data_IF_893070327896
#
_entry.id   IF_893070327896
#
_cell.length_a   1.000
_cell.length_b   1.000
_cell.length_c   1.000
_cell.angle_alpha   90.00
_cell.angle_beta   90.00
_cell.angle_gamma   90.00
#
_symmetry.space_group_name_H-M   'P 1'
#
loop_
_entity.id
_entity.type
_entity.pdbx_description
1 polymer ?
#
# COMPACT_ATOMS: atom_id res chain seq x y z
N UNK A 1 22.58 -21.08 12.34
CA UNK A 1 20.83 -20.83 12.05
C UNK A 1 20.37 -20.24 10.62
N UNK A 2 20.16 -21.91 10.10
CA UNK A 2 19.72 -21.81 8.45
C UNK A 2 18.96 -20.53 8.05
N UNK A 3 19.28 -20.33 6.85
CA UNK A 3 18.38 -19.09 6.28
C UNK A 3 17.34 -20.16 5.63
N UNK A 4 16.34 -19.73 5.60
CA UNK A 4 14.73 -20.57 5.10
C UNK A 4 15.40 -21.23 3.50
N UNK A 5 14.99 -22.12 3.29
CA UNK A 5 15.05 -22.12 1.58
C UNK A 5 14.40 -21.50 0.99
N UNK A 6 15.20 -21.73 -0.25
CA UNK A 6 14.94 -20.33 -1.75
C UNK A 6 13.04 -20.31 -1.59
N UNK A 7 12.54 -19.18 -2.01
CA UNK A 7 11.49 -19.61 -2.71
C UNK A 7 11.50 -20.37 -3.95
N UNK A 8 10.33 -21.17 -3.62
CA UNK A 8 10.39 -21.91 -4.89
C UNK A 8 9.63 -21.13 -5.90
N UNK A 9 9.98 -20.43 -7.13
CA UNK A 9 9.04 -19.58 -8.21
C UNK A 9 8.16 -20.27 -8.48
N UNK A 10 6.94 -20.05 -7.45
CA UNK A 10 5.75 -20.94 -8.14
C UNK A 10 5.21 -19.81 -9.26
N UNK A 11 4.90 -20.26 -10.26
CA UNK A 11 4.41 -19.68 -11.66
C UNK A 11 3.06 -18.88 -11.39
N UNK A 12 3.24 -17.97 -10.19
CA UNK A 12 2.34 -17.12 -10.21
C UNK A 12 2.31 -16.16 -11.17
N UNK A 13 0.79 -15.53 -11.64
CA UNK A 13 0.72 -14.95 -12.64
C UNK A 13 0.88 -13.29 -11.93
N UNK A 14 1.85 -12.54 -11.95
CA UNK A 14 1.97 -11.03 -11.44
C UNK A 14 1.59 -10.39 -12.41
N UNK A 15 0.36 -9.46 -11.30
CA UNK A 15 -0.25 -8.24 -11.82
C UNK A 15 0.54 -7.03 -11.62
N UNK A 16 0.69 -6.35 -12.86
CA UNK A 16 0.99 -4.69 -12.58
C UNK A 16 -0.13 -4.06 -11.83
N UNK A 17 0.16 -3.33 -10.72
CA UNK A 17 -1.11 -2.54 -9.87
C UNK A 17 -0.17 -1.28 -9.69
N UNK A 18 -0.49 -0.56 -9.00
CA UNK A 18 -0.25 0.75 -8.20
C UNK A 18 -0.82 0.97 -7.22
N UNK A 19 -0.16 1.38 -6.08
CA UNK A 19 -0.80 2.04 -5.01
C UNK A 19 -1.45 3.08 -4.69
N UNK A 20 -2.71 3.19 -4.61
CA UNK A 20 -4.04 4.36 -4.51
C UNK A 20 -4.25 5.40 -3.49
N UNK A 21 -3.40 5.20 -2.45
CA UNK A 21 -3.46 5.72 -1.23
C UNK A 21 -4.80 5.67 -0.84
N UNK A 22 -5.10 4.44 -0.81
CA UNK A 22 -6.60 4.43 -0.11
C UNK A 22 -5.83 3.19 1.07
N UNK A 23 -6.04 3.35 1.77
CA UNK A 23 -6.25 2.06 3.38
C UNK A 23 -6.92 2.12 4.37
N UNK A 24 -7.11 1.25 4.65
CA UNK A 24 -8.19 0.69 5.80
C UNK A 24 -7.03 0.07 6.94
N UNK A 25 -7.25 0.45 7.99
CA UNK A 25 -6.37 0.06 9.44
C UNK A 25 -7.04 -0.74 10.60
N UNK A 26 -6.08 -1.05 11.03
CA UNK A 26 -6.81 -1.97 12.95
C UNK A 26 -6.15 -0.66 12.85
N UNK A 27 -6.76 -0.51 14.41
CA UNK A 27 -6.40 0.59 15.45
C UNK A 27 -4.49 0.23 15.86
N UNK A 28 -4.72 -1.10 15.97
CA UNK A 28 -3.34 -0.98 16.46
C UNK A 28 -2.58 -0.97 15.73
N UNK A 29 -2.26 -0.21 14.32
CA UNK A 29 -0.75 0.06 13.58
C UNK A 29 -0.49 1.26 14.21
N UNK A 30 -1.40 2.28 14.93
CA UNK A 30 -0.76 3.40 15.84
C UNK A 30 0.22 2.94 17.06
N UNK A 31 -0.05 1.89 17.37
CA UNK A 31 1.14 1.48 18.72
C UNK A 31 2.22 1.09 17.84
N UNK A 32 1.94 -0.22 16.43
CA UNK A 32 2.97 -0.51 15.68
C UNK A 32 4.15 0.63 15.30
N UNK A 33 3.62 1.46 14.68
CA UNK A 33 4.11 2.80 14.24
C UNK A 33 5.22 3.12 15.44
N UNK A 34 4.80 3.65 16.96
CA UNK A 34 5.46 3.85 17.64
C UNK A 34 6.57 2.85 18.33
N UNK A 35 6.25 1.52 18.14
CA UNK A 35 6.82 0.70 18.86
C UNK A 35 8.53 0.37 17.99
N UNK A 36 8.01 0.67 16.79
CA UNK A 36 9.33 0.45 15.50
C UNK A 36 10.21 1.91 15.29
N UNK A 37 9.34 2.78 15.99
CA UNK A 37 10.28 4.51 15.97
C UNK A 37 9.90 4.64 14.72
N UNK A 38 9.22 4.89 14.10
CA UNK A 38 7.79 5.74 12.88
C UNK A 38 7.51 7.28 13.61
N UNK A 39 8.21 8.03 13.61
CA UNK A 39 7.77 9.28 14.15
C UNK A 39 8.44 10.53 12.92
N UNK A 40 7.52 11.41 13.43
CA UNK A 40 7.13 12.76 12.48
C UNK A 40 6.94 12.42 10.86
N UNK A 41 8.04 12.68 10.01
CA UNK A 41 7.80 12.25 8.23
C UNK A 41 8.40 11.37 8.53
N UNK A 42 7.44 9.95 7.70
CA UNK A 42 8.09 8.48 7.68
C UNK A 42 7.24 8.50 5.85
N UNK A 43 7.85 7.27 5.90
CA UNK A 43 6.68 6.37 4.43
C UNK A 43 6.09 5.27 5.36
N UNK A 44 4.64 5.08 4.68
CA UNK A 44 4.25 4.03 4.77
C UNK A 44 4.70 2.80 4.19
N UNK A 45 5.37 3.10 2.75
CA UNK A 45 5.92 1.98 2.58
C UNK A 45 7.39 1.14 3.52
N UNK A 46 7.92 1.65 4.30
CA UNK A 46 8.84 1.32 5.60
C UNK A 46 8.07 0.82 6.29
N UNK A 47 6.64 1.39 6.68
CA UNK A 47 5.80 0.55 7.84
C UNK A 47 5.76 -0.87 7.18
N UNK A 48 4.89 -0.49 5.77
CA UNK A 48 4.56 -2.22 5.02
C UNK A 48 5.90 -3.45 5.60
N UNK A 49 6.54 -2.90 4.50
CA UNK A 49 7.85 -3.68 4.59
C UNK A 49 8.56 -4.25 6.08
N UNK A 50 8.31 -3.10 7.35
CA UNK A 50 8.87 -3.50 8.39
C UNK A 50 8.01 -4.64 9.07
N UNK A 51 6.35 -4.66 8.57
CA UNK A 51 5.83 -5.20 9.47
C UNK A 51 5.29 -6.84 8.58
N UNK A 52 5.34 -6.77 7.40
CA UNK A 52 5.13 -7.76 6.42
C UNK A 52 5.57 -9.13 7.37
N UNK A 53 7.03 -9.19 7.47
CA UNK A 53 6.96 -10.70 8.06
C UNK A 53 6.44 -10.89 9.30
N UNK A 54 5.50 -10.34 10.05
CA UNK A 54 4.64 -10.74 10.89
C UNK A 54 3.61 -10.00 11.40
N UNK A 55 3.10 -9.37 10.61
CA UNK A 55 1.88 -8.79 10.30
C UNK A 55 1.54 -9.04 8.98
N UNK A 56 -0.38 -9.88 8.60
CA UNK A 56 -1.03 -10.07 7.36
C UNK A 56 -0.98 -8.68 7.04
N UNK A 57 -0.59 -8.10 5.34
CA UNK A 57 -1.00 -6.90 5.25
C UNK A 57 -1.62 -7.59 3.41
N UNK A 58 -2.64 -7.02 3.37
CA UNK A 58 -3.41 -7.27 2.03
C UNK A 58 -3.54 -6.22 1.09
N UNK A 59 -3.12 -6.29 -0.30
CA UNK A 59 -3.91 -5.61 -1.11
C UNK A 59 -5.40 -5.75 -1.38
N UNK A 60 -6.08 -4.78 -1.77
CA UNK A 60 -7.23 -4.49 -2.28
C UNK A 60 -7.43 -4.30 -3.49
N UNK A 61 -7.59 -5.37 -4.39
CA UNK A 61 -7.70 -4.81 -6.36
C UNK A 61 -9.35 -4.21 -6.42
N UNK A 62 -9.11 -2.77 -6.72
CA UNK A 62 -10.23 -1.74 -6.96
C UNK A 62 -10.46 -1.53 -8.51
N UNK A 63 -9.69 -2.44 -9.09
CA UNK A 63 -9.64 -2.34 -10.90
C UNK A 63 -11.20 -1.78 -11.19
N UNK A 64 -11.26 -1.00 -11.85
CA UNK A 64 -12.78 -0.61 -12.18
C UNK A 64 -13.61 0.39 -11.83
N UNK A 65 -13.08 1.01 -10.51
CA UNK A 65 -13.45 1.47 -10.20
C UNK A 65 -13.13 3.15 -10.12
N UNK A 66 -13.96 4.11 -9.92
CA UNK A 66 -13.52 5.76 -10.53
C UNK A 66 -12.18 6.22 -9.43
N UNK A 67 -11.66 6.64 -9.72
CA UNK A 67 -10.68 6.78 -9.23
C UNK A 67 -9.30 7.86 -10.23
N UNK A 68 -9.29 9.29 -9.67
CA UNK A 68 -8.34 10.60 -10.32
C UNK A 68 -7.11 10.56 -9.26
N UNK A 69 -5.97 10.82 -10.20
CA UNK A 69 -4.94 11.63 -9.25
C UNK A 69 -5.20 12.65 -9.56
N UNK A 70 -5.53 13.54 -8.70
CA UNK A 70 -5.50 15.32 -8.78
C UNK A 70 -4.33 15.81 -8.07
N UNK A 71 -3.17 15.21 -8.03
CA UNK A 71 -2.17 16.29 -7.14
C UNK A 71 -1.66 16.93 -8.05
N UNK A 72 -1.61 17.06 -9.35
CA UNK A 72 -1.57 17.96 -10.54
C UNK A 72 -2.62 18.92 -10.92
N UNK A 73 -2.55 20.12 -10.92
CA UNK A 73 -3.30 21.17 -11.41
C UNK A 73 -3.94 20.66 -12.82
N UNK A 74 -3.69 20.37 -13.93
CA UNK A 74 -4.33 19.89 -15.54
C UNK A 74 -5.08 18.46 -14.40
N UNK A 75 -4.81 17.89 -13.71
CA UNK A 75 -5.90 16.71 -13.47
C UNK A 75 -7.21 16.91 -12.94
N UNK A 76 -7.19 18.02 -12.43
CA UNK A 76 -8.60 19.16 -11.92
C UNK A 76 -9.50 18.43 -12.86
N UNK A 77 -9.28 19.57 -13.95
CA UNK A 77 -10.28 19.18 -14.92
C UNK A 77 -10.89 17.75 -15.13
N UNK A 78 -9.88 16.89 -15.49
CA UNK A 78 -10.61 15.66 -15.75
C UNK A 78 -11.15 15.06 -14.46
N UNK A 79 -10.80 15.26 -13.48
CA UNK A 79 -11.80 14.56 -12.35
C UNK A 79 -13.12 15.73 -12.30
N UNK A 80 -13.28 17.15 -12.81
CA UNK A 80 -14.64 17.80 -13.16
C UNK A 80 -15.51 16.63 -14.15
N UNK A 81 -14.87 16.10 -14.89
CA UNK A 81 -15.37 15.23 -16.17
C UNK A 81 -15.94 13.92 -15.57
N UNK A 82 -15.31 13.33 -14.56
CA UNK A 82 -15.75 11.91 -14.13
C UNK A 82 -16.62 11.81 -13.15
N UNK A 83 -16.87 13.35 -12.41
CA UNK A 83 -17.46 13.08 -11.00
C UNK A 83 -18.53 14.58 -10.79
N UNK A 84 -19.53 14.18 -12.07
CA UNK A 84 -20.31 15.35 -12.21
C UNK A 84 -21.34 15.58 -10.27
#
# INVERSE_FOLDING_TARGET
MALPASLEDSSEVMYELAYSCVVVFEYSIFELMKQYGFTGKFSLIDVYLKLAPEHLIMGYNHTGDRLVDVGKPESVIIAESLFP
#
